data_IF_176067324843
#
_entry.id   IF_176067324843
#
_cell.length_a   1.000
_cell.length_b   1.000
_cell.length_c   1.000
_cell.angle_alpha   90.00
_cell.angle_beta   90.00
_cell.angle_gamma   90.00
#
_symmetry.space_group_name_H-M   'P 1'
#
loop_
_entity.id
_entity.type
_entity.pdbx_description
1 polymer ?
#
# COMPACT_ATOMS: atom_id res chain seq x y z
N UNK A 1 -41.00 12.61 -42.19
CA UNK A 1 -41.16 10.69 -41.98
C UNK A 1 -39.76 10.86 -41.20
N UNK A 2 -38.72 11.56 -40.82
CA UNK A 2 -37.73 11.19 -40.06
C UNK A 2 -37.60 11.21 -38.62
N UNK A 3 -38.59 11.88 -37.94
CA UNK A 3 -38.88 12.20 -36.53
C UNK A 3 -39.68 11.16 -35.74
N UNK A 4 -40.59 10.25 -37.15
CA UNK A 4 -41.79 9.57 -36.44
C UNK A 4 -40.15 7.91 -36.70
N UNK A 5 -39.42 7.77 -37.85
CA UNK A 5 -38.38 6.33 -37.18
C UNK A 5 -37.44 6.99 -36.24
N UNK A 6 -36.72 8.19 -35.82
CA UNK A 6 -36.32 8.49 -34.81
C UNK A 6 -36.78 8.07 -33.55
N UNK A 7 -37.60 8.94 -33.00
CA UNK A 7 -38.52 7.90 -32.12
C UNK A 7 -39.22 6.55 -31.99
N UNK A 8 -39.43 5.64 -32.94
CA UNK A 8 -39.36 4.61 -32.96
C UNK A 8 -38.18 3.43 -32.78
N UNK A 9 -37.06 4.37 -33.37
CA UNK A 9 -35.51 3.70 -32.94
C UNK A 9 -35.32 3.63 -31.50
N UNK A 10 -35.70 4.95 -31.10
CA UNK A 10 -35.60 5.32 -29.51
C UNK A 10 -36.57 4.43 -28.20
N UNK A 11 -37.66 3.98 -29.06
CA UNK A 11 -38.56 3.40 -28.43
C UNK A 11 -38.60 2.10 -27.98
N UNK A 12 -37.74 1.37 -29.29
CA UNK A 12 -37.06 0.12 -29.69
C UNK A 12 -36.16 -0.06 -28.59
N UNK A 13 -34.96 0.87 -28.80
CA UNK A 13 -33.50 1.00 -27.74
C UNK A 13 -33.84 0.42 -26.56
N UNK A 14 -35.27 1.39 -26.10
CA UNK A 14 -35.23 1.31 -24.51
C UNK A 14 -36.34 0.54 -24.32
N UNK A 15 -36.79 -0.68 -25.02
CA UNK A 15 -37.63 -1.85 -24.74
C UNK A 15 -36.39 -2.73 -24.54
N UNK A 16 -35.57 -2.68 -25.76
CA UNK A 16 -34.29 -3.68 -25.22
C UNK A 16 -33.31 -3.51 -24.08
N UNK A 17 -33.42 -1.97 -23.59
CA UNK A 17 -32.77 -1.89 -22.43
C UNK A 17 -33.62 -2.46 -21.28
N UNK A 18 -34.51 -2.28 -21.06
CA UNK A 18 -35.14 -2.00 -20.15
C UNK A 18 -35.83 -4.29 -20.12
N UNK A 19 -35.76 -4.94 -21.15
CA UNK A 19 -35.76 -6.27 -21.59
C UNK A 19 -33.92 -6.84 -20.90
N UNK A 20 -33.15 -6.15 -21.34
CA UNK A 20 -32.45 -6.67 -20.74
C UNK A 20 -31.80 -6.03 -18.99
N UNK A 21 -32.30 -4.73 -18.67
CA UNK A 21 -32.37 -4.74 -17.28
C UNK A 21 -33.20 -5.74 -16.46
N UNK A 22 -34.59 -6.54 -16.84
CA UNK A 22 -35.08 -7.38 -16.57
C UNK A 22 -34.54 -8.81 -16.40
N UNK A 23 -33.72 -8.91 -17.12
CA UNK A 23 -32.91 -10.76 -17.64
C UNK A 23 -31.76 -10.91 -16.37
N UNK A 24 -31.46 -9.63 -15.96
CA UNK A 24 -30.35 -9.76 -15.01
C UNK A 24 -30.98 -11.07 -13.65
N UNK A 25 -30.44 -12.23 -13.77
CA UNK A 25 -31.16 -13.51 -13.04
C UNK A 25 -30.73 -12.98 -11.79
N UNK A 26 -31.40 -12.75 -11.04
CA UNK A 26 -31.34 -12.92 -9.49
C UNK A 26 -30.28 -13.65 -9.41
N UNK A 27 -29.58 -13.29 -8.73
CA UNK A 27 -27.97 -13.70 -8.40
C UNK A 27 -28.38 -14.75 -6.90
N UNK A 28 -28.57 -15.89 -7.47
CA UNK A 28 -28.99 -17.15 -6.30
C UNK A 28 -27.76 -16.96 -5.09
N UNK A 29 -28.60 -16.93 -4.00
CA UNK A 29 -27.43 -16.69 -3.16
C UNK A 29 -27.12 -18.23 -3.10
N UNK A 30 -25.75 -18.68 -2.59
CA UNK A 30 -25.51 -19.58 -2.35
C UNK A 30 -25.54 -19.47 -0.74
N UNK A 31 -26.40 -20.43 -0.26
CA UNK A 31 -25.54 -20.55 1.16
C UNK A 31 -25.14 -21.84 1.28
N UNK A 32 -24.09 -21.95 2.12
CA UNK A 32 -23.09 -22.83 3.16
C UNK A 32 -23.72 -23.37 4.05
N UNK A 33 -23.85 -24.73 4.59
CA UNK A 33 -24.06 -25.25 5.62
C UNK A 33 -23.26 -25.02 6.53
N UNK A 34 -22.85 -25.12 8.35
CA UNK A 34 -22.12 -25.05 8.76
C UNK A 34 -21.08 -26.56 8.53
N UNK A 35 -22.00 -27.37 7.86
CA UNK A 35 -20.89 -28.85 8.09
C UNK A 35 -20.06 -28.55 6.80
N UNK A 36 -20.15 -27.96 5.89
CA UNK A 36 -19.87 -27.56 4.51
C UNK A 36 -18.59 -26.54 4.65
N UNK A 37 -18.47 -25.97 5.70
CA UNK A 37 -17.37 -24.77 6.13
C UNK A 37 -16.56 -24.90 7.00
N UNK A 38 -14.79 -24.69 7.13
CA UNK A 38 -14.47 -24.63 8.31
C UNK A 38 -14.29 -23.73 9.44
N UNK A 39 -15.21 -22.31 8.46
CA UNK A 39 -15.10 -21.28 10.19
C UNK A 39 -15.94 -21.73 11.20
N UNK A 40 -14.81 -22.07 12.50
CA UNK A 40 -15.07 -22.46 13.94
C UNK A 40 -15.57 -20.96 14.98
N UNK A 41 -16.32 -21.16 15.93
CA UNK A 41 -16.64 -20.28 16.52
C UNK A 41 -15.24 -19.52 17.58
N UNK A 42 -14.39 -21.28 17.85
CA UNK A 42 -13.16 -20.50 18.76
C UNK A 42 -12.10 -20.12 18.09
N UNK A 43 -12.16 -19.49 17.02
CA UNK A 43 -11.22 -18.57 15.86
C UNK A 43 -11.56 -17.30 16.04
N UNK A 44 -12.79 -16.77 16.57
CA UNK A 44 -13.41 -15.73 15.84
C UNK A 44 -13.91 -14.75 17.59
N UNK A 45 -13.26 -13.72 17.78
CA UNK A 45 -13.16 -12.81 18.36
C UNK A 45 -14.38 -12.96 19.77
N UNK A 46 -14.03 -13.18 20.89
CA UNK A 46 -15.46 -13.03 21.99
C UNK A 46 -15.92 -11.52 21.77
N UNK A 47 -15.48 -10.71 21.62
CA UNK A 47 -15.92 -9.10 21.35
C UNK A 47 -16.60 -8.78 20.19
N UNK A 48 -15.97 -9.55 19.13
CA UNK A 48 -16.88 -9.50 17.77
C UNK A 48 -18.26 -10.49 18.21
N UNK A 49 -18.20 -11.82 18.54
CA UNK A 49 -19.56 -12.20 18.79
C UNK A 49 -20.56 -11.82 19.46
N UNK A 50 -19.85 -10.94 20.96
CA UNK A 50 -20.71 -10.20 21.45
C UNK A 50 -21.22 -9.14 20.89
N UNK A 51 -20.95 -8.79 20.15
CA UNK A 51 -21.33 -7.44 19.08
C UNK A 51 -22.42 -7.74 18.23
N UNK A 52 -21.99 -9.46 17.74
CA UNK A 52 -23.32 -9.62 16.41
C UNK A 52 -24.48 -10.30 17.42
N UNK A 53 -24.02 -11.24 19.10
CA UNK A 53 -25.23 -11.49 19.74
C UNK A 53 -26.24 -10.01 20.06
N UNK A 54 -25.68 -9.13 20.55
CA UNK A 54 -26.35 -8.14 20.66
C UNK A 54 -27.34 -7.24 19.75
N UNK A 55 -26.62 -6.93 18.59
CA UNK A 55 -27.17 -7.27 17.65
C UNK A 55 -28.57 -7.48 17.22
N UNK A 56 -28.43 -8.83 17.20
CA UNK A 56 -29.82 -10.26 16.87
C UNK A 56 -30.60 -9.95 18.01
N UNK A 57 -30.15 -9.71 19.29
CA UNK A 57 -31.18 -9.69 20.45
C UNK A 57 -31.97 -8.38 20.40
N UNK A 58 -31.58 -7.46 19.53
CA UNK A 58 -31.72 -6.41 19.61
C UNK A 58 -32.94 -6.02 18.28
N UNK A 59 -33.17 -7.40 17.29
CA UNK A 59 -33.90 -7.62 16.21
C UNK A 59 -33.18 -6.96 15.02
N UNK A 60 -32.10 -7.23 14.72
CA UNK A 60 -31.05 -6.53 13.78
C UNK A 60 -30.34 -8.01 12.90
N UNK A 61 -29.89 -7.89 11.92
CA UNK A 61 -29.02 -9.04 11.39
C UNK A 61 -27.66 -8.05 11.87
N UNK A 62 -26.76 -8.99 12.07
CA UNK A 62 -25.54 -9.24 12.08
C UNK A 62 -24.43 -10.05 11.30
N UNK A 63 -23.49 -9.79 10.49
CA UNK A 63 -22.98 -10.94 9.80
C UNK A 63 -21.38 -10.37 9.85
N UNK A 64 -20.78 -11.45 10.44
CA UNK A 64 -19.31 -11.43 10.24
C UNK A 64 -18.87 -10.93 8.83
N UNK A 65 -18.24 -10.54 8.00
CA UNK A 65 -17.89 -10.21 6.57
C UNK A 65 -16.25 -9.47 5.90
N UNK A 66 -15.75 -9.80 5.13
CA UNK A 66 -14.54 -9.42 4.45
C UNK A 66 -13.44 -10.29 4.83
N UNK A 67 -12.20 -9.73 5.42
CA UNK A 67 -10.54 -10.58 5.85
C UNK A 67 -10.77 -11.66 6.62
N UNK A 68 -11.89 -11.14 7.46
CA UNK A 68 -11.80 -12.23 8.53
C UNK A 68 -12.26 -13.72 8.04
N UNK A 69 -13.64 -13.40 7.15
CA UNK A 69 -14.56 -14.57 7.03
C UNK A 69 -13.58 -15.71 5.67
N UNK A 70 -12.74 -14.29 5.10
CA UNK A 70 -12.13 -14.96 3.85
C UNK A 70 -11.00 -16.03 4.65
N UNK A 71 -10.41 -15.65 6.02
CA UNK A 71 -9.23 -15.83 6.38
C UNK A 71 -9.51 -17.11 7.38
N UNK A 72 -10.67 -16.96 7.99
CA UNK A 72 -10.94 -17.97 8.95
C UNK A 72 -11.24 -19.40 7.72
N UNK A 73 -11.98 -19.02 6.28
CA UNK A 73 -12.00 -20.22 5.42
C UNK A 73 -10.87 -20.82 4.59
N UNK A 74 -9.68 -20.29 5.12
CA UNK A 74 -8.52 -20.50 4.61
C UNK A 74 -7.66 -21.40 5.51
N UNK A 75 -8.18 -21.06 6.74
CA UNK A 75 -7.65 -21.84 7.84
C UNK A 75 -7.08 -21.41 8.84
N UNK A 76 -6.25 -19.79 8.26
CA UNK A 76 -5.74 -18.88 9.20
C UNK A 76 -5.88 -18.10 10.13
N UNK A 77 -6.02 -17.41 10.98
CA UNK A 77 -6.77 -16.19 12.06
C UNK A 77 -6.40 -15.37 11.66
N UNK A 78 -7.68 -15.12 11.76
CA UNK A 78 -7.89 -13.31 11.49
C UNK A 78 -7.12 -12.69 12.50
N UNK A 79 -6.75 -11.02 11.51
CA UNK A 79 -6.07 -10.26 12.35
C UNK A 79 -7.02 -9.31 12.72
N UNK A 80 -8.29 -8.97 12.04
CA UNK A 80 -9.09 -8.47 12.46
C UNK A 80 -10.82 -8.81 12.14
N UNK A 81 -11.81 -7.81 12.73
CA UNK A 81 -13.08 -9.02 12.59
C UNK A 81 -13.81 -7.23 12.53
N UNK A 82 -14.29 -7.58 10.87
CA UNK A 82 -15.47 -6.60 10.40
C UNK A 82 -17.12 -7.08 10.84
N UNK A 83 -17.80 -6.25 10.97
CA UNK A 83 -19.51 -7.12 11.50
C UNK A 83 -20.05 -5.70 10.70
N UNK A 84 -21.43 -6.59 9.96
CA UNK A 84 -22.19 -5.34 8.80
C UNK A 84 -23.69 -5.80 9.25
N UNK A 85 -24.72 -5.11 9.25
CA UNK A 85 -25.69 -5.11 9.93
C UNK A 85 -26.94 -3.93 9.43
N UNK A 86 -28.27 -4.46 9.18
CA UNK A 86 -28.81 -3.81 8.86
C UNK A 86 -29.82 -2.65 9.65
N UNK A 87 -28.65 -2.34 11.10
CA UNK A 87 -28.88 -1.57 11.95
C UNK A 87 -28.32 0.02 11.43
N UNK A 88 -28.59 1.24 11.62
CA UNK A 88 -28.09 2.04 11.11
C UNK A 88 -27.08 2.61 12.37
N UNK A 89 -25.92 3.72 11.96
CA UNK A 89 -24.82 3.77 12.57
C UNK A 89 -25.41 4.43 13.82
N UNK A 90 -26.99 5.52 13.76
CA UNK A 90 -27.26 5.64 15.11
C UNK A 90 -28.07 4.92 16.39
N UNK A 91 -28.63 4.24 15.22
CA UNK A 91 -29.02 2.75 16.04
C UNK A 91 -27.74 1.99 16.49
N UNK A 92 -26.83 1.39 15.97
CA UNK A 92 -25.68 0.79 16.71
C UNK A 92 -24.97 1.88 17.36
N UNK A 93 -24.82 3.29 17.64
CA UNK A 93 -24.49 4.16 18.60
C UNK A 93 -25.40 3.46 19.52
N UNK A 94 -26.79 3.62 19.89
CA UNK A 94 -28.30 3.70 20.71
C UNK A 94 -27.64 2.48 21.63
N UNK A 95 -27.41 1.11 20.67
CA UNK A 95 -27.34 -0.03 21.16
C UNK A 95 -25.78 0.18 22.11
N UNK A 96 -24.73 0.34 21.41
CA UNK A 96 -23.93 0.42 21.94
C UNK A 96 -23.14 1.54 22.62
N UNK A 97 -22.80 1.80 23.85
CA UNK A 97 -22.37 3.16 24.91
C UNK A 97 -21.58 3.55 24.40
N UNK A 98 -20.41 1.97 24.43
CA UNK A 98 -18.76 2.70 23.97
C UNK A 98 -18.47 2.60 22.26
N UNK A 99 -19.76 2.67 21.77
CA UNK A 99 -19.11 3.19 20.27
C UNK A 99 -19.28 4.65 19.56
N UNK A 100 -18.00 4.62 18.96
CA UNK A 100 -17.73 5.89 18.47
C UNK A 100 -17.89 6.22 16.94
N UNK A 101 -18.65 6.91 16.22
CA UNK A 101 -18.67 7.20 15.26
C UNK A 101 -17.94 7.34 14.30
N UNK A 102 -17.03 7.04 13.26
CA UNK A 102 -15.85 7.94 12.79
C UNK A 102 -16.17 7.44 11.64
N UNK A 103 -15.76 8.87 10.82
CA UNK A 103 -15.73 8.70 9.62
C UNK A 103 -16.87 10.07 9.16
N UNK A 104 -16.68 10.84 8.12
CA UNK A 104 -17.88 11.89 7.55
C UNK A 104 -18.33 11.38 6.38
N UNK A 105 -17.52 10.58 5.35
CA UNK A 105 -17.73 10.22 3.93
C UNK A 105 -18.74 8.97 3.93
N UNK A 106 -18.53 7.91 5.06
CA UNK A 106 -19.28 6.59 4.91
C UNK A 106 -18.75 6.81 6.63
N UNK A 107 -20.06 6.67 7.33
CA UNK A 107 -19.77 6.52 8.67
C UNK A 107 -19.68 5.25 9.13
N UNK A 108 -18.79 4.57 9.63
CA UNK A 108 -18.69 3.46 10.71
C UNK A 108 -18.66 3.67 11.87
N UNK A 109 -19.21 2.57 12.84
CA UNK A 109 -19.85 2.77 14.11
C UNK A 109 -18.27 1.38 14.73
N UNK A 110 -17.38 2.27 15.55
CA UNK A 110 -16.44 1.81 15.67
C UNK A 110 -16.90 1.57 17.24
N UNK A 111 -16.51 -0.22 17.77
CA UNK A 111 -17.07 -0.27 19.06
C UNK A 111 -16.06 -0.42 19.82
N UNK A 112 -15.55 -0.46 20.76
CA UNK A 112 -14.26 -0.45 21.51
C UNK A 112 -14.03 -1.30 22.53
N UNK A 113 -13.33 -2.09 22.99
CA UNK A 113 -13.32 -3.26 24.16
C UNK A 113 -12.12 -3.14 24.16
N UNK A 114 -11.36 -2.21 25.48
CA UNK A 114 -10.12 -1.80 25.81
C UNK A 114 -9.43 -1.61 24.57
N UNK A 115 -8.14 -2.90 24.33
CA UNK A 115 -7.41 -2.63 23.02
C UNK A 115 -8.11 -2.70 21.61
N UNK A 116 -8.90 -3.70 22.05
CA UNK A 116 -9.41 -4.14 20.16
C UNK A 116 -10.63 -3.29 20.03
N UNK A 117 -10.80 -3.27 18.88
CA UNK A 117 -12.03 -2.39 17.89
C UNK A 117 -12.24 -3.28 16.97
N UNK A 118 -13.53 -3.26 17.01
CA UNK A 118 -14.70 -4.00 16.14
C UNK A 118 -15.33 -3.08 15.43
N UNK A 119 -15.23 -3.45 14.35
CA UNK A 119 -15.69 -2.34 13.30
C UNK A 119 -17.11 -2.86 13.11
N UNK A 120 -18.16 -2.15 13.04
CA UNK A 120 -19.62 -1.87 12.72
C UNK A 120 -20.61 -1.11 11.01
N UNK A 121 -20.20 -1.64 10.21
CA UNK A 121 -20.71 -0.99 9.18
C UNK A 121 -22.41 -1.22 8.70
N UNK A 122 -22.93 -0.61 8.63
CA UNK A 122 -24.89 -0.63 7.85
C UNK A 122 -24.19 -1.25 6.54
N UNK A 123 -25.40 -1.49 5.82
CA UNK A 123 -25.10 -2.17 4.42
C UNK A 123 -25.10 -1.07 3.80
N UNK A 124 -24.99 -0.84 2.57
CA UNK A 124 -24.62 -0.35 1.40
C UNK A 124 -25.57 -0.55 -0.06
N UNK A 125 -26.68 0.58 0.15
CA UNK A 125 -27.83 0.19 -0.94
C UNK A 125 -27.56 0.93 -2.48
N UNK A 126 -28.12 0.93 -3.09
CA UNK A 126 -27.97 1.04 -4.61
C UNK A 126 -28.74 2.98 -4.47
N UNK A 127 -28.14 3.63 -5.72
CA UNK A 127 -28.61 4.84 -5.93
C UNK A 127 -30.17 4.65 -7.14
N UNK A 128 -31.25 4.46 -5.92
CA UNK A 128 -32.41 4.37 -6.85
C UNK A 128 -32.64 6.18 -6.94
N UNK A 129 -32.69 6.20 -8.35
CA UNK A 129 -32.94 7.93 -9.09
C UNK A 129 -33.70 8.66 -8.58
N UNK A 130 -34.47 8.93 -7.51
CA UNK A 130 -35.00 9.96 -6.61
C UNK A 130 -34.20 11.27 -6.07
N UNK A 131 -34.49 12.08 -7.22
CA UNK A 131 -33.83 13.39 -7.07
C UNK A 131 -34.00 14.70 -6.09
N UNK A 132 -34.90 13.67 -4.84
CA UNK A 132 -35.11 14.59 -3.87
C UNK A 132 -33.91 14.81 -2.64
N UNK A 133 -32.77 13.80 -2.62
CA UNK A 133 -31.76 14.22 -1.96
C UNK A 133 -30.55 14.74 -2.35
N UNK A 134 -30.18 15.50 -2.37
CA UNK A 134 -29.04 16.14 -3.69
C UNK A 134 -28.05 16.13 -1.92
N UNK A 135 -28.24 15.80 -1.01
CA UNK A 135 -27.19 15.77 0.36
C UNK A 135 -26.43 14.54 0.78
N UNK A 136 -27.16 13.16 0.22
CA UNK A 136 -26.85 12.30 0.17
C UNK A 136 -25.87 11.41 -0.64
N UNK A 137 -25.43 11.95 -1.29
CA UNK A 137 -24.47 11.24 -2.64
C UNK A 137 -23.90 12.50 -3.52
N UNK A 138 -23.08 12.55 -3.43
CA UNK A 138 -22.13 13.80 -4.44
C UNK A 138 -21.03 12.30 -5.30
N UNK A 139 -21.53 12.83 -6.81
CA UNK A 139 -19.94 12.23 -7.64
C UNK A 139 -19.14 13.41 -8.01
N UNK A 140 -17.69 13.32 -8.11
CA UNK A 140 -16.92 14.19 -8.36
C UNK A 140 -17.30 14.15 -9.84
N UNK A 141 -17.06 15.58 -10.64
CA UNK A 141 -16.39 15.62 -11.71
C UNK A 141 -16.04 14.57 -12.98
N UNK A 142 -15.36 13.46 -12.07
CA UNK A 142 -14.26 12.25 -12.49
C UNK A 142 -15.10 11.53 -12.25
N UNK A 143 -16.36 11.01 -11.88
CA UNK A 143 -16.89 9.88 -11.10
C UNK A 143 -16.81 9.33 -10.37
N UNK A 144 -16.13 10.14 -9.38
CA UNK A 144 -15.56 9.34 -8.18
C UNK A 144 -16.54 9.18 -6.93
N UNK A 145 -17.23 8.83 -6.08
CA UNK A 145 -17.93 8.88 -5.19
C UNK A 145 -17.61 9.63 -3.78
N UNK A 146 -18.19 11.16 -4.13
CA UNK A 146 -17.77 11.87 -2.47
C UNK A 146 -18.49 11.33 -1.34
N UNK A 147 -19.69 10.92 -1.33
CA UNK A 147 -20.40 10.86 -0.38
C UNK A 147 -21.35 9.48 -0.59
N UNK A 148 -21.37 8.62 0.47
CA UNK A 148 -22.69 7.16 0.40
C UNK A 148 -22.76 6.63 1.42
N UNK A 149 -24.13 7.86 1.84
CA UNK A 149 -24.99 7.21 3.15
C UNK A 149 -26.54 6.49 2.79
N UNK A 150 -26.40 6.10 1.64
CA UNK A 150 -27.65 5.19 1.00
C UNK A 150 -27.37 3.63 1.61
N UNK A 151 -28.35 3.00 2.35
CA UNK A 151 -28.28 1.57 3.69
C UNK A 151 -29.36 0.73 2.26
N UNK A 152 -29.42 -0.06 2.18
CA UNK A 152 -30.02 -1.23 1.72
C UNK A 152 -29.87 -2.53 2.38
N UNK A 153 -30.11 -3.53 1.38
CA UNK A 153 -29.94 -4.94 1.54
C UNK A 153 -28.73 -5.32 1.44
N UNK A 154 -28.57 -6.84 2.14
CA UNK A 154 -27.14 -7.12 2.30
C UNK A 154 -26.67 -7.76 0.68
N UNK A 155 -27.91 -8.04 0.01
CA UNK A 155 -27.38 -8.53 -1.40
C UNK A 155 -26.46 -7.37 -2.17
N UNK A 156 -27.35 -6.09 -2.13
CA UNK A 156 -26.46 -4.73 -2.24
C UNK A 156 -25.19 -4.47 -1.86
N UNK A 157 -25.41 -4.62 -0.47
CA UNK A 157 -23.83 -4.98 0.07
C UNK A 157 -22.30 -5.25 -0.34
N UNK A 158 -23.01 -7.22 -1.10
CA UNK A 158 -21.97 -7.77 -1.59
C UNK A 158 -21.94 -7.36 -2.70
N UNK A 159 -22.66 -6.38 -3.85
CA UNK A 159 -22.30 -5.92 -4.71
C UNK A 159 -21.49 -4.91 -5.27
N UNK A 160 -21.37 -3.87 -3.92
CA UNK A 160 -20.59 -2.36 -3.40
C UNK A 160 -19.23 -2.94 -3.13
N UNK A 161 -18.85 -4.14 -2.92
CA UNK A 161 -17.61 -4.69 -2.33
C UNK A 161 -16.60 -4.93 -3.53
N UNK A 162 -15.62 -4.87 -3.35
CA UNK A 162 -14.85 -4.90 -4.32
C UNK A 162 -14.09 -6.05 -5.17
N UNK A 163 -13.54 -7.47 -3.92
CA UNK A 163 -13.92 -8.67 -4.22
C UNK A 163 -14.76 -9.79 -3.93
N UNK A 164 -14.59 -10.81 -5.00
CA UNK A 164 -15.56 -12.08 -5.02
C UNK A 164 -15.08 -12.16 -2.89
N UNK A 165 -14.02 -12.77 -3.12
CA UNK A 165 -13.64 -13.40 -2.01
C UNK A 165 -13.40 -13.00 -0.63
N UNK A 166 -13.69 -11.52 -0.54
CA UNK A 166 -13.81 -10.69 0.30
C UNK A 166 -15.38 -10.25 0.36
N UNK A 167 -16.39 -10.64 -0.13
CA UNK A 167 -18.04 -10.34 -0.19
C UNK A 167 -18.71 -11.36 0.60
N UNK A 168 -17.78 -12.52 1.40
CA UNK A 168 -18.83 -13.96 2.07
C UNK A 168 -19.07 -13.52 3.55
N UNK A 169 -19.74 -13.74 3.90
CA UNK A 169 -21.29 -13.17 4.98
C UNK A 169 -20.95 -14.58 6.12
N UNK A 170 -21.09 -14.31 7.20
CA UNK A 170 -21.25 -15.07 8.29
C UNK A 170 -21.92 -15.19 9.09
N UNK A 171 -23.48 -15.67 9.71
CA UNK A 171 -24.11 -15.40 10.45
C UNK A 171 -23.35 -16.47 11.59
N UNK A 172 -23.35 -15.76 13.31
CA UNK A 172 -24.03 -16.41 14.17
C UNK A 172 -24.81 -16.83 14.97
N UNK A 173 -26.16 -16.95 13.99
CA UNK A 173 -27.93 -17.09 14.33
C UNK A 173 -28.01 -18.37 13.75
N UNK A 174 -27.67 -18.54 12.53
CA UNK A 174 -27.96 -19.60 11.28
C UNK A 174 -26.82 -20.68 11.38
N UNK A 175 -25.77 -19.84 11.64
CA UNK A 175 -23.70 -20.33 11.51
C UNK A 175 -23.97 -20.79 9.75
N UNK A 176 -24.38 -20.25 8.92
CA UNK A 176 -24.34 -20.10 7.45
C UNK A 176 -23.73 -19.35 7.12
N UNK A 177 -22.57 -19.27 6.01
CA UNK A 177 -21.74 -18.91 5.00
C UNK A 177 -23.12 -18.08 3.81
N UNK A 178 -23.32 -16.78 3.68
CA UNK A 178 -24.08 -16.85 2.51
C UNK A 178 -22.81 -15.78 1.30
N UNK A 179 -23.05 -16.17 -0.12
CA UNK A 179 -22.17 -16.25 -0.95
C UNK A 179 -23.21 -15.51 -2.02
N UNK A 180 -23.00 -14.49 -3.07
CA UNK A 180 -23.70 -13.83 -3.47
C UNK A 180 -23.26 -13.64 -4.92
N UNK A 181 -21.73 -13.88 -4.63
CA UNK A 181 -20.60 -13.32 -6.17
C UNK A 181 -19.87 -14.65 -7.02
N UNK A 182 -20.12 -16.16 -5.75
CA UNK A 182 -19.26 -16.97 -6.49
C UNK A 182 -17.89 -16.54 -5.02
N UNK A 183 -17.81 -15.84 -4.26
CA UNK A 183 -16.73 -15.70 -3.70
C UNK A 183 -16.14 -17.22 -3.33
N UNK A 184 -17.30 -18.15 -3.01
CA UNK A 184 -16.58 -19.73 -2.93
C UNK A 184 -15.18 -20.64 -3.96
N UNK A 185 -16.39 -20.33 -4.53
CA UNK A 185 -15.69 -20.90 -5.78
C UNK A 185 -13.75 -19.95 -6.47
N UNK A 186 -13.92 -18.87 -6.15
CA UNK A 186 -12.87 -18.19 -6.43
C UNK A 186 -11.52 -18.27 -5.24
N UNK A 187 -12.40 -18.25 -3.83
CA UNK A 187 -11.47 -18.54 -3.09
C UNK A 187 -10.69 -20.24 -3.10
N UNK A 188 -11.70 -21.39 -3.50
CA UNK A 188 -11.14 -22.41 -3.88
C UNK A 188 -10.52 -22.56 -4.54
N UNK A 189 -10.28 -22.13 -5.94
CA UNK A 189 -9.56 -21.91 -7.24
C UNK A 189 -8.18 -20.93 -6.73
N UNK A 190 -8.56 -20.01 -5.85
CA UNK A 190 -6.84 -18.62 -5.58
C UNK A 190 -7.47 -18.09 -6.46
N UNK A 191 -8.44 -17.24 -6.76
CA UNK A 191 -8.63 -15.95 -7.73
C UNK A 191 -8.98 -14.56 -7.08
N UNK A 192 -8.50 -13.87 -7.39
CA UNK A 192 -8.82 -12.19 -7.72
C UNK A 192 -9.80 -11.95 -7.86
N UNK A 193 -11.07 -11.88 -8.12
CA UNK A 193 -12.02 -11.25 -8.76
C UNK A 193 -12.59 -10.34 -8.62
N UNK A 194 -12.29 -9.08 -8.93
CA UNK A 194 -13.17 -8.01 -9.14
C UNK A 194 -14.89 -8.33 -9.42
N UNK A 195 -15.82 -7.69 -8.17
CA UNK A 195 -16.99 -7.60 -8.56
C UNK A 195 -17.75 -6.29 -9.37
N UNK A 196 -18.50 -6.93 -10.57
CA UNK A 196 -18.99 -6.06 -11.60
C UNK A 196 -17.68 -6.02 -12.68
N UNK A 197 -18.00 -4.96 -13.45
CA UNK A 197 -17.28 -4.42 -14.37
C UNK A 197 -16.18 -3.73 -13.94
N UNK A 198 -14.99 -4.40 -14.09
CA UNK A 198 -13.78 -4.01 -13.68
C UNK A 198 -13.24 -2.85 -14.29
N UNK A 199 -13.48 -2.38 -15.24
CA UNK A 199 -12.94 -1.18 -16.17
C UNK A 199 -14.01 -0.08 -15.54
N UNK A 200 -15.57 0.00 -14.99
CA UNK A 200 -16.60 1.15 -14.50
C UNK A 200 -15.44 1.32 -12.86
N UNK A 201 -15.39 0.24 -11.78
CA UNK A 201 -15.31 -0.01 -10.95
C UNK A 201 -13.73 0.60 -10.77
N UNK A 202 -12.64 0.25 -11.58
CA UNK A 202 -11.09 0.86 -11.42
C UNK A 202 -11.53 2.97 -11.91
N UNK A 203 -12.22 3.20 -12.44
CA UNK A 203 -12.45 4.60 -12.52
C UNK A 203 -13.33 5.08 -11.70
N UNK A 204 -14.20 4.54 -10.69
CA UNK A 204 -15.11 4.66 -9.55
C UNK A 204 -13.88 5.29 -8.61
N UNK A 205 -13.30 4.35 -8.28
CA UNK A 205 -12.12 4.12 -7.56
C UNK A 205 -10.77 3.31 -7.72
N UNK A 206 -9.82 4.42 -8.47
CA UNK A 206 -8.34 3.19 -8.84
C UNK A 206 -7.80 2.73 -7.81
N UNK A 207 -7.83 3.11 -6.38
CA UNK A 207 -7.43 2.40 -5.40
C UNK A 207 -7.58 0.72 -6.02
N UNK A 208 -8.99 0.37 -6.67
CA UNK A 208 -9.02 -0.96 -6.00
C UNK A 208 -8.10 -1.89 -7.36
N UNK A 209 -7.14 -1.25 -8.21
CA UNK A 209 -6.08 -1.81 -8.46
C UNK A 209 -4.73 -2.02 -7.74
N UNK A 210 -4.13 -1.19 -6.65
CA UNK A 210 -3.37 -1.23 -5.59
C UNK A 210 -3.86 -2.23 -4.51
N UNK A 211 -5.58 -2.68 -4.66
CA UNK A 211 -5.66 -3.50 -3.87
C UNK A 211 -5.98 -4.99 -4.48
N UNK A 212 -6.08 -5.09 -5.64
CA UNK A 212 -6.18 -6.33 -6.31
C UNK A 212 -4.51 -6.82 -6.25
N UNK A 213 -3.78 -6.36 -6.36
CA UNK A 213 -2.10 -6.79 -6.56
C UNK A 213 -1.74 -6.95 -5.18
N UNK A 214 -2.55 -6.25 -4.50
CA UNK A 214 -1.86 -5.99 -2.92
C UNK A 214 -2.64 -7.93 -2.20
N UNK A 215 -3.75 -7.97 -2.74
CA UNK A 215 -4.61 -9.71 -2.28
C UNK A 215 -3.67 -10.69 -2.82
N UNK A 216 -3.59 -10.57 -4.34
CA UNK A 216 -2.61 -11.79 -5.04
C UNK A 216 -1.40 -11.87 -4.45
N UNK A 217 -0.89 -10.55 -4.13
CA UNK A 217 0.53 -11.10 -3.13
C UNK A 217 0.54 -11.26 -2.19
N UNK A 218 -0.40 -11.07 -0.92
CA UNK A 218 -0.85 -11.65 0.17
C UNK A 218 -1.27 -12.95 0.41
N UNK A 219 -2.10 -13.11 -0.31
CA UNK A 219 -2.97 -14.48 -0.33
C UNK A 219 -2.34 -15.81 -1.03
N UNK A 220 -1.21 -15.55 -2.17
CA UNK A 220 -1.00 -16.39 -3.54
C UNK A 220 -1.72 -16.80 -3.87
N UNK A 221 -2.54 -15.79 -4.52
CA UNK A 221 -3.42 -16.05 -5.08
C UNK A 221 -3.30 -15.41 -6.83
N UNK A 222 -3.71 -16.31 -7.73
CA UNK A 222 -3.94 -15.03 -9.00
C UNK A 222 -4.98 -14.28 -9.22
N UNK A 223 -4.67 -13.15 -9.91
CA UNK A 223 -6.01 -12.32 -10.39
C UNK A 223 -6.47 -12.70 -11.72
N UNK A 224 -8.01 -12.47 -11.69
CA UNK A 224 -8.60 -13.38 -12.94
C UNK A 224 -8.69 -12.60 -13.98
N UNK A 225 -8.27 -12.99 -14.91
CA UNK A 225 -8.13 -12.35 -16.40
C UNK A 225 -8.68 -11.40 -16.89
N UNK A 226 -9.57 -11.14 -16.55
CA UNK A 226 -10.31 -9.84 -16.66
C UNK A 226 -10.85 -8.79 -15.60
N UNK A 227 -10.06 -9.11 -14.46
CA UNK A 227 -9.58 -8.18 -13.80
C UNK A 227 -8.73 -7.59 -13.51
N UNK A 228 -7.76 -8.45 -14.57
CA UNK A 228 -5.79 -7.90 -14.78
C UNK A 228 -6.08 -7.41 -15.97
N UNK A 229 -6.75 -7.23 -17.29
CA UNK A 229 -6.84 -6.65 -18.31
C UNK A 229 -6.61 -5.15 -18.04
N UNK A 230 -7.64 -4.25 -17.39
CA UNK A 230 -7.94 -3.01 -17.92
C UNK A 230 -6.54 -2.63 -17.05
N UNK A 231 -5.89 -3.08 -15.70
CA UNK A 231 -5.13 -2.79 -15.08
C UNK A 231 -3.60 -1.65 -15.37
N UNK A 232 -3.23 -1.99 -16.59
CA UNK A 232 -2.13 -2.04 -17.11
C UNK A 232 -2.34 -0.24 -17.77
N UNK A 233 -3.40 -0.68 -18.56
CA UNK A 233 -4.01 0.55 -19.75
C UNK A 233 -4.36 1.63 -18.63
N UNK A 234 -5.24 1.13 -17.22
CA UNK A 234 -6.36 2.24 -16.42
C UNK A 234 -4.83 2.67 -14.87
N UNK A 235 -3.94 2.40 -15.13
CA UNK A 235 -3.01 2.16 -14.07
C UNK A 235 -2.79 4.55 -13.90
N UNK A 236 -2.41 5.19 -15.03
CA UNK A 236 -2.56 6.16 -15.30
C UNK A 236 -3.41 7.19 -13.93
N UNK A 237 -4.51 6.48 -13.94
CA UNK A 237 -5.70 6.87 -13.12
C UNK A 237 -4.92 7.12 -11.30
N UNK A 238 -4.44 6.88 -11.18
CA UNK A 238 -3.70 6.74 -9.53
C UNK A 238 -3.11 8.03 -9.77
N UNK A 239 -3.11 9.06 -10.74
CA UNK A 239 -2.17 10.06 -10.82
C UNK A 239 -3.48 11.36 -10.06
N UNK A 240 -5.02 10.93 -10.00
CA UNK A 240 -6.02 11.76 -9.99
C UNK A 240 -6.33 11.58 -8.47
N UNK A 241 -5.59 10.70 -7.69
CA UNK A 241 -6.03 10.44 -6.25
C UNK A 241 -4.94 11.50 -5.52
N UNK A 242 -5.83 11.58 -4.40
CA UNK A 242 -5.06 12.20 -3.35
C UNK A 242 -3.77 11.70 -2.75
N UNK A 243 -2.08 12.46 -3.10
CA UNK A 243 -0.86 11.87 -2.32
C UNK A 243 -0.89 11.03 -1.09
N UNK A 244 -2.00 11.89 0.05
CA UNK A 244 -1.71 11.00 1.13
C UNK A 244 -2.82 9.67 1.25
N UNK A 245 -3.75 9.72 0.16
CA UNK A 245 -4.16 8.08 0.18
C UNK A 245 -3.36 7.47 -0.65
N UNK A 246 -2.76 7.64 -1.70
CA UNK A 246 -1.40 6.79 -1.74
C UNK A 246 -0.48 6.35 -1.00
N UNK A 247 -0.32 7.38 -0.46
CA UNK A 247 0.94 6.95 0.65
C UNK A 247 0.63 5.71 1.54
N UNK A 248 -0.65 6.14 2.48
CA UNK A 248 -1.64 5.02 3.30
C UNK A 248 -1.43 3.56 2.68
N UNK A 249 -1.31 3.78 1.04
CA UNK A 249 -2.08 2.57 0.59
C UNK A 249 -0.11 1.65 -0.16
N UNK A 250 0.43 2.84 -0.24
CA UNK A 250 1.62 2.48 -0.32
C UNK A 250 2.85 1.41 1.04
N UNK A 251 2.53 1.91 1.92
CA UNK A 251 2.46 1.35 3.12
C UNK A 251 1.96 -0.30 3.28
N UNK A 252 0.76 -0.28 2.97
CA UNK A 252 0.00 -1.52 3.19
C UNK A 252 0.40 -2.32 2.04
N UNK A 253 1.12 -1.85 1.00
CA UNK A 253 1.70 -2.71 -0.40
C UNK A 253 2.97 -3.52 0.00
N UNK A 254 3.86 -2.64 0.62
CA UNK A 254 5.27 -2.71 0.83
C UNK A 254 5.84 -3.03 2.44
N UNK A 255 4.86 -3.04 3.09
CA UNK A 255 5.17 -2.74 4.36
C UNK A 255 4.59 -4.02 5.73
N UNK A 256 3.99 -4.84 4.43
CA UNK A 256 2.59 -5.48 5.37
C UNK A 256 3.25 -6.93 5.49
N UNK A 257 4.44 -7.15 5.16
CA UNK A 257 5.48 -8.48 4.74
C UNK A 257 5.39 -9.56 3.99
N UNK A 258 4.97 -8.50 2.73
CA UNK A 258 4.36 -8.88 1.55
C UNK A 258 5.23 -8.07 0.37
N UNK A 259 6.16 -7.09 0.77
CA UNK A 259 6.38 -6.30 0.07
C UNK A 259 7.23 -6.78 -1.30
N UNK A 260 8.06 -7.86 -1.25
CA UNK A 260 9.01 -7.86 -2.31
C UNK A 260 7.93 -8.52 -3.41
N UNK A 261 6.49 -9.46 -3.24
CA UNK A 261 5.80 -9.93 -3.85
C UNK A 261 4.75 -9.18 -4.48
N UNK A 262 4.83 -8.11 -3.72
CA UNK A 262 3.66 -6.99 -3.97
C UNK A 262 4.45 -6.48 -4.68
N UNK A 263 5.60 -5.61 -4.67
CA UNK A 263 6.93 -4.87 -5.84
C UNK A 263 6.43 -5.49 -7.16
N UNK A 264 6.95 -7.18 -7.43
CA UNK A 264 6.62 -7.68 -8.66
C UNK A 264 5.74 -7.73 -9.51
N UNK A 265 4.41 -8.09 -8.91
CA UNK A 265 3.59 -7.34 -9.36
C UNK A 265 3.03 -5.98 -10.00
N UNK A 266 3.28 -4.86 -8.92
CA UNK A 266 3.30 -3.26 -9.19
C UNK A 266 4.06 -3.12 -10.44
N UNK A 267 5.55 -4.05 -10.39
CA UNK A 267 6.23 -3.38 -11.74
C UNK A 267 5.51 -3.91 -12.77
N UNK A 268 4.78 -5.83 -12.62
CA UNK A 268 4.68 -6.15 -13.77
C UNK A 268 3.25 -5.55 -14.71
N UNK A 269 2.15 -5.06 -13.58
CA UNK A 269 1.28 -4.06 -13.76
C UNK A 269 0.90 -2.64 -14.45
N UNK A 270 2.70 -2.48 -13.97
CA UNK A 270 3.06 -0.66 -14.74
C UNK A 270 2.13 0.00 -13.37
N UNK A 271 2.02 -0.47 -12.10
CA UNK A 271 1.29 0.45 -10.76
C UNK A 271 2.68 1.10 -10.34
N UNK A 272 3.76 0.23 -10.43
CA UNK A 272 4.56 1.21 -9.59
C UNK A 272 5.11 2.11 -9.93
N UNK A 273 4.77 2.59 -11.31
CA UNK A 273 5.32 3.76 -11.81
C UNK A 273 4.45 5.07 -11.62
N UNK A 274 2.93 5.25 -11.16
CA UNK A 274 2.38 6.57 -11.05
C UNK A 274 2.70 6.89 -9.30
N UNK A 275 3.14 5.43 -8.63
CA UNK A 275 3.33 5.63 -7.32
C UNK A 275 4.83 6.17 -6.78
N UNK A 276 6.26 6.13 -7.72
CA UNK A 276 7.41 5.75 -7.71
C UNK A 276 7.95 6.46 -9.12
N UNK A 277 7.41 7.63 -9.56
CA UNK A 277 7.79 8.59 -11.17
C UNK A 277 9.07 8.35 -10.93
N UNK A 278 9.66 9.17 -9.59
CA UNK A 278 11.23 9.23 -9.22
C UNK A 278 12.19 8.09 -9.73
N UNK A 279 11.87 6.96 -9.13
CA UNK A 279 12.29 6.01 -8.89
C UNK A 279 12.22 5.04 -10.31
N UNK A 280 11.42 5.09 -10.82
CA UNK A 280 10.91 4.25 -12.52
C UNK A 280 12.48 4.57 -13.29
N UNK A 281 12.11 6.12 -13.76
CA UNK A 281 13.21 7.06 -14.54
C UNK A 281 14.70 6.10 -14.68
N UNK A 282 14.81 5.68 -13.28
CA UNK A 282 16.13 4.72 -13.62
C UNK A 282 16.25 3.41 -13.33
N UNK A 283 15.26 2.81 -13.94
CA UNK A 283 15.46 1.23 -14.31
C UNK A 283 15.92 1.19 -15.10
N UNK A 284 17.11 -0.09 -15.11
CA UNK A 284 17.05 -0.52 -16.33
C UNK A 284 16.56 -1.77 -17.13
N UNK A 285 17.45 -1.96 -18.56
CA UNK A 285 16.79 -2.66 -19.54
C UNK A 285 17.16 -4.36 -18.79
N UNK A 286 18.30 -4.19 -18.15
CA UNK A 286 18.61 -5.30 -17.80
C UNK A 286 18.44 -6.06 -15.90
N UNK A 287 17.63 -5.02 -15.80
CA UNK A 287 16.93 -5.48 -14.27
C UNK A 287 17.90 -5.61 -13.45
N UNK A 288 19.37 -5.30 -13.44
CA UNK A 288 20.61 -5.33 -12.64
C UNK A 288 20.90 -4.18 -11.97
N UNK A 289 20.45 -3.34 -11.73
CA UNK A 289 21.30 -2.32 -11.07
C UNK A 289 21.20 -1.84 -10.07
N UNK A 290 22.44 -1.34 -9.21
CA UNK A 290 22.40 -1.32 -7.77
C UNK A 290 20.99 -0.50 -6.99
N UNK A 291 20.50 -0.26 -8.25
CA UNK A 291 18.68 0.57 -7.38
C UNK A 291 18.09 -0.52 -7.24
N UNK A 292 17.73 -1.78 -8.77
CA UNK A 292 16.94 -2.34 -8.89
C UNK A 292 17.56 -3.55 -7.05
N UNK A 293 18.38 -4.18 -6.94
CA UNK A 293 19.14 -4.65 -6.09
C UNK A 293 18.51 -4.31 -4.59
N UNK A 294 19.11 -3.12 -4.27
CA UNK A 294 18.46 -2.59 -2.74
C UNK A 294 17.28 -2.78 -2.78
N UNK A 295 16.20 -2.04 -3.94
CA UNK A 295 14.86 -2.68 -3.52
C UNK A 295 14.35 -3.61 -3.18
N UNK A 296 14.59 -4.85 -4.27
CA UNK A 296 14.37 -6.03 -3.71
C UNK A 296 15.30 -6.30 -2.60
N UNK A 297 16.41 -6.40 -1.89
CA UNK A 297 16.70 -6.71 -0.62
C UNK A 297 15.73 -5.97 0.14
N UNK A 298 15.84 -4.67 0.29
CA UNK A 298 15.43 -3.63 1.49
C UNK A 298 13.54 -4.31 1.55
N UNK A 299 13.00 -4.46 0.60
CA UNK A 299 11.76 -5.46 0.56
C UNK A 299 11.52 -6.77 1.19
N UNK A 300 12.21 -7.66 0.66
CA UNK A 300 13.01 -9.31 0.93
C UNK A 300 13.37 -9.12 2.87
N UNK A 301 14.37 -8.19 3.43
CA UNK A 301 14.36 -8.03 4.65
C UNK A 301 13.44 -7.33 5.65
N UNK A 302 12.28 -6.26 4.70
CA UNK A 302 11.25 -5.83 5.41
C UNK A 302 10.11 -7.26 5.58
N UNK A 303 10.34 -7.71 4.94
CA UNK A 303 9.08 -9.06 4.71
C UNK A 303 9.42 -10.07 6.34
N UNK A 304 11.08 -10.18 6.03
CA UNK A 304 11.19 -11.05 7.28
C UNK A 304 11.44 -10.74 8.52
N UNK A 305 11.41 -8.88 8.23
CA UNK A 305 11.28 -8.64 9.71
C UNK A 305 9.69 -8.42 10.38
N UNK A 306 8.66 -8.60 9.22
CA UNK A 306 7.38 -8.39 9.49
C UNK A 306 6.94 -9.95 9.79
N UNK A 307 7.26 -10.85 9.31
CA UNK A 307 7.48 -12.22 9.62
C UNK A 307 7.72 -13.01 11.28
N UNK A 308 9.23 -11.98 11.56
CA UNK A 308 9.51 -12.29 12.86
C UNK A 308 9.13 -11.44 14.20
N UNK A 309 8.03 -10.51 13.86
CA UNK A 309 7.66 -9.72 14.62
C UNK A 309 8.04 -8.32 14.90
N UNK A 310 9.38 -8.26 14.57
CA UNK A 310 9.94 -7.04 14.66
C UNK A 310 9.06 -5.58 14.21
N UNK A 311 10.07 -4.97 14.78
CA UNK A 311 9.40 -3.25 14.13
C UNK A 311 10.25 -3.14 13.06
N UNK A 312 9.18 -2.11 12.42
CA UNK A 312 9.62 -1.73 11.08
C UNK A 312 9.77 -0.18 11.16
N UNK A 313 10.51 0.81 10.48
CA UNK A 313 10.39 2.04 10.02
C UNK A 313 10.15 2.35 8.65
N UNK A 314 9.02 2.69 8.77
CA UNK A 314 9.00 3.33 7.00
C UNK A 314 9.54 4.43 6.57
N UNK A 315 10.49 5.79 7.40
CA UNK A 315 11.19 6.18 6.82
C UNK A 315 13.02 5.67 6.28
N UNK A 316 12.93 4.59 7.08
CA UNK A 316 14.33 3.42 6.40
C UNK A 316 14.07 2.90 5.05
N UNK A 317 12.38 2.51 5.49
CA UNK A 317 12.15 2.26 3.67
C UNK A 317 11.91 2.75 2.66
N UNK A 318 11.60 3.83 2.30
CA UNK A 318 11.95 5.08 1.80
C UNK A 318 13.55 5.72 1.36
N UNK A 319 14.29 5.85 2.66
CA UNK A 319 15.88 5.87 2.42
C UNK A 319 16.42 5.40 1.66
N UNK A 320 16.08 4.01 1.84
CA UNK A 320 16.86 2.69 0.66
C UNK A 320 16.23 2.81 -0.36
N UNK A 321 14.73 2.96 -0.95
CA UNK A 321 14.31 3.11 -1.93
C UNK A 321 15.09 4.03 -2.63
N UNK A 322 14.79 5.58 -2.38
CA UNK A 322 15.30 6.97 -2.94
C UNK A 322 17.07 7.04 -2.70
N UNK A 323 17.86 6.25 -1.95
CA UNK A 323 19.05 6.45 -2.18
C UNK A 323 19.76 6.57 -3.32
N UNK A 324 19.38 5.65 -4.72
CA UNK A 324 19.89 5.95 -5.79
C UNK A 324 20.34 7.09 -6.51
N UNK A 325 18.53 7.22 -6.87
CA UNK A 325 18.20 8.74 -7.28
C UNK A 325 18.46 10.00 -6.71
N UNK A 326 18.71 9.84 -5.24
CA UNK A 326 19.30 11.17 -4.84
C UNK A 326 20.87 10.95 -4.70
N UNK A 327 22.04 9.68 -5.14
CA UNK A 327 22.86 10.33 -5.46
C UNK A 327 23.40 10.43 -6.71
N UNK A 328 22.35 10.06 -7.93
CA UNK A 328 22.37 10.44 -8.91
C UNK A 328 22.13 12.16 -9.44
N UNK A 329 20.91 12.42 -8.38
CA UNK A 329 20.62 14.19 -8.75
C UNK A 329 22.12 14.72 -7.94
N UNK A 330 22.50 14.28 -6.49
CA UNK A 330 23.78 15.47 -6.12
C UNK A 330 24.71 15.03 -7.17
N UNK A 331 25.36 13.82 -7.68
CA UNK A 331 26.51 14.07 -8.57
C UNK A 331 26.02 15.29 -10.22
N UNK A 332 24.42 15.03 -10.80
CA UNK A 332 24.09 15.67 -11.41
C UNK A 332 24.47 17.65 -10.83
N UNK A 333 23.92 18.01 -9.85
CA UNK A 333 23.51 19.51 -9.32
C UNK A 333 25.21 19.77 -8.91
N UNK A 334 26.14 18.43 -8.51
CA UNK A 334 27.95 19.02 -8.22
C UNK A 334 28.35 19.36 -9.45
N UNK A 335 27.95 18.77 -10.41
CA UNK A 335 28.82 18.56 -11.70
C UNK A 335 28.08 20.08 -12.66
N UNK A 336 26.84 20.44 -12.66
CA UNK A 336 26.48 21.45 -13.42
C UNK A 336 26.55 22.73 -12.79
N UNK A 337 26.32 22.94 -11.34
CA UNK A 337 26.38 24.03 -10.43
C UNK A 337 27.87 24.13 -9.75
N UNK A 338 28.67 23.92 -9.78
CA UNK A 338 30.21 23.64 -9.09
C UNK A 338 29.82 23.76 -8.03
N UNK A 339 29.18 23.68 -7.22
CA UNK A 339 28.92 23.84 -5.74
C UNK A 339 29.71 22.46 -5.09
N UNK A 340 29.95 22.65 -3.64
CA UNK A 340 30.40 21.50 -2.92
C UNK A 340 29.64 20.48 -2.64
N UNK A 341 30.23 19.12 -3.20
CA UNK A 341 29.36 17.32 -3.27
C UNK A 341 28.17 18.14 -1.87
N UNK A 342 28.83 18.71 -0.63
CA UNK A 342 27.92 18.11 1.01
C UNK A 342 26.77 19.12 0.05
N UNK A 343 27.12 20.46 -0.01
CA UNK A 343 25.78 21.64 -0.58
C UNK A 343 25.24 21.19 -1.89
N UNK A 344 25.10 20.16 -2.53
CA UNK A 344 24.80 19.46 -3.62
C UNK A 344 23.81 18.18 -3.28
N UNK A 345 24.26 17.86 -2.49
CA UNK A 345 23.87 16.67 -1.53
C UNK A 345 22.88 17.03 -0.83
N UNK A 346 22.70 18.22 -0.19
CA UNK A 346 21.84 19.00 0.22
C UNK A 346 20.60 19.27 0.01
N UNK A 347 20.75 20.17 -1.40
CA UNK A 347 19.86 20.69 -2.34
C UNK A 347 19.32 19.05 -2.92
N UNK A 348 19.63 18.21 -3.15
CA UNK A 348 19.66 16.79 -4.27
C UNK A 348 18.58 16.29 -3.27
N UNK A 349 18.30 15.94 -1.85
CA UNK A 349 17.81 15.86 -0.41
C UNK A 349 16.40 16.38 -0.72
N UNK A 350 16.18 17.68 -1.08
CA UNK A 350 14.77 18.66 -1.10
C UNK A 350 14.50 18.08 -2.39
N UNK A 351 15.15 18.65 -3.55
CA UNK A 351 14.79 17.64 -4.71
C UNK A 351 13.60 16.62 -4.81
N UNK A 352 14.77 15.59 -4.63
CA UNK A 352 13.96 13.94 -4.58
C UNK A 352 12.76 13.60 -3.76
N UNK A 353 12.68 14.12 -2.37
CA UNK A 353 11.94 14.75 -1.54
C UNK A 353 10.47 15.16 -1.77
N UNK A 354 10.65 16.56 -2.52
CA UNK A 354 9.49 16.96 -3.29
C UNK A 354 8.91 16.56 -4.47
N UNK A 355 9.87 15.77 -5.35
CA UNK A 355 8.74 15.24 -6.40
C UNK A 355 8.77 14.28 -5.79
N UNK A 356 8.87 13.12 -4.83
CA UNK A 356 8.63 12.19 -4.30
C UNK A 356 7.06 12.37 -3.86
N UNK A 357 7.30 13.29 -2.95
CA UNK A 357 6.24 14.31 -1.58
C UNK A 357 4.74 14.68 -3.13
N UNK A 358 4.71 15.04 -4.27
CA UNK A 358 3.91 15.15 -5.16
C UNK A 358 3.10 13.93 -5.41
N UNK A 359 3.78 12.37 -5.52
CA UNK A 359 3.57 11.49 -6.11
C UNK A 359 2.54 10.94 -4.71
N UNK A 360 3.03 11.36 -3.39
CA UNK A 360 2.82 10.25 -2.23
C UNK A 360 3.22 11.20 -1.43
N UNK A 361 2.08 11.68 -0.32
CA UNK A 361 2.31 12.72 0.51
C UNK A 361 2.78 12.19 1.76
N UNK A 362 4.13 12.00 1.66
CA UNK A 362 5.18 11.47 2.48
C UNK A 362 5.16 12.43 4.40
N UNK A 363 4.52 11.87 5.18
CA UNK A 363 4.69 13.26 6.38
C UNK A 363 6.15 13.43 6.46
N UNK A 364 5.77 14.63 7.11
CA UNK A 364 6.88 15.72 7.47
C UNK A 364 7.90 14.66 8.54
N UNK A 365 7.00 14.48 9.64
CA UNK A 365 7.73 12.92 10.20
C UNK A 365 8.94 12.17 9.43
N UNK A 366 8.64 11.72 8.71
CA UNK A 366 9.49 10.71 8.03
C UNK A 366 10.21 11.42 7.27
N UNK A 367 9.71 12.48 6.25
CA UNK A 367 10.96 12.87 5.41
C UNK A 367 12.15 13.47 6.47
N UNK A 368 11.91 13.86 7.27
CA UNK A 368 13.17 14.85 8.64
C UNK A 368 14.10 13.33 8.90
N UNK A 369 12.86 11.93 9.44
CA UNK A 369 14.08 10.80 9.48
C UNK A 369 14.93 10.68 8.64
N UNK A 370 14.10 10.54 7.24
CA UNK A 370 14.77 10.12 5.73
C UNK A 370 16.01 11.01 5.78
N UNK A 371 16.50 11.65 6.07
CA UNK A 371 17.42 13.03 6.30
C UNK A 371 18.74 12.83 6.46
N UNK A 372 18.13 12.99 7.90
CA UNK A 372 19.09 11.65 9.20
C UNK A 372 19.88 11.17 8.71
N UNK A 373 19.20 9.85 8.06
CA UNK A 373 19.73 8.48 7.54
C UNK A 373 20.96 8.76 6.65
N UNK A 374 20.42 9.63 5.73
CA UNK A 374 21.06 10.01 4.14
C UNK A 374 22.22 10.31 4.88
N UNK A 375 22.41 11.74 5.74
CA UNK A 375 23.21 12.40 5.87
C UNK A 375 24.46 11.66 6.89
N UNK A 376 23.79 11.12 7.72
CA UNK A 376 24.79 9.74 8.48
C UNK A 376 25.22 9.24 7.71
N UNK A 377 25.17 8.82 6.25
CA UNK A 377 25.94 8.30 5.33
C UNK A 377 27.13 8.28 4.70
N UNK A 378 27.02 9.79 4.68
CA UNK A 378 27.95 10.81 4.52
C UNK A 378 29.17 11.31 5.65
N UNK A 379 28.89 11.23 6.75
CA UNK A 379 29.46 11.21 8.26
C UNK A 379 30.19 10.07 8.62
N UNK A 380 29.72 8.54 8.60
CA UNK A 380 30.00 7.41 8.65
C UNK A 380 31.39 6.88 7.50
N UNK A 381 31.74 7.74 6.79
CA UNK A 381 32.84 7.43 5.79
C UNK A 381 34.10 8.61 6.53
N UNK A 382 33.36 9.57 7.35
CA UNK A 382 34.75 10.23 8.23
C UNK A 382 34.70 9.61 9.84
N UNK A 383 35.57 9.04 10.09
CA UNK A 383 35.70 7.75 11.28
C UNK A 383 36.62 8.41 12.20
N UNK A 384 36.91 9.33 11.96
CA UNK A 384 38.45 9.81 12.67
C UNK A 384 37.87 10.71 14.25
N UNK A 385 39.00 10.38 15.39
CA UNK A 385 38.67 10.64 16.40
C UNK A 385 37.12 10.85 17.24
N UNK A 386 36.84 11.77 17.85
CA UNK A 386 35.49 11.48 19.03
C UNK A 386 34.32 11.58 18.01
N UNK A 387 34.69 11.98 16.74
CA UNK A 387 33.39 12.05 15.80
C UNK A 387 32.13 10.53 15.62
N UNK A 388 32.86 9.20 15.37
CA UNK A 388 32.27 8.18 15.67
C UNK A 388 31.82 7.77 17.05
N UNK A 389 32.04 8.54 18.46
CA UNK A 389 31.43 8.49 19.40
C UNK A 389 29.98 8.91 18.73
N UNK A 390 30.00 10.54 19.02
CA UNK A 390 29.16 10.79 18.51
C UNK A 390 28.03 10.56 17.34
N UNK A 391 28.35 10.01 16.48
CA UNK A 391 27.77 9.62 15.34
C UNK A 391 26.91 8.16 16.15
N UNK A 392 27.09 7.23 17.09
CA UNK A 392 27.01 6.29 17.73
C UNK A 392 25.90 6.59 18.19
N UNK A 393 25.73 7.59 18.96
CA UNK A 393 24.77 8.10 20.12
C UNK A 393 23.60 8.59 19.32
N UNK A 394 23.63 8.72 17.59
CA UNK A 394 22.47 9.51 17.24
C UNK A 394 21.38 8.64 16.77
N UNK A 395 20.23 8.84 16.69
CA UNK A 395 19.19 8.05 17.20
C UNK A 395 18.60 7.25 16.32
N UNK A 396 19.47 7.76 15.02
CA UNK A 396 18.83 7.22 13.61
C UNK A 396 20.51 6.67 13.05
N UNK A 397 21.18 6.18 14.48
CA UNK A 397 22.31 5.20 14.03
C UNK A 397 22.54 3.95 13.57
N UNK A 398 21.24 2.92 14.21
CA UNK A 398 21.16 1.96 13.32
C UNK A 398 20.41 2.00 11.96
N UNK A 399 19.77 2.37 11.50
CA UNK A 399 19.15 2.77 10.08
C UNK A 399 20.09 3.14 9.19
N UNK A 400 21.11 4.47 9.54
CA UNK A 400 22.01 4.40 8.53
C UNK A 400 22.79 3.14 8.77
N UNK A 401 23.50 2.32 9.55
CA UNK A 401 24.57 1.23 9.58
C UNK A 401 23.92 0.49 8.23
N UNK A 402 22.18 0.17 8.99
CA UNK A 402 21.43 -0.91 7.94
C UNK A 402 21.30 -0.52 6.70
N UNK A 403 21.59 0.53 6.15
CA UNK A 403 21.20 1.03 5.02
C UNK A 403 22.73 1.14 4.46
N UNK A 404 23.54 1.54 5.40
CA UNK A 404 25.10 1.03 4.36
C UNK A 404 25.38 -0.52 4.47
N UNK A 405 24.86 -1.46 5.33
CA UNK A 405 25.24 -2.84 5.22
C UNK A 405 24.33 -3.10 4.03
N UNK A 406 23.41 -2.69 3.75
CA UNK A 406 22.68 -2.89 2.32
C UNK A 406 23.54 -2.16 0.88
N UNK A 407 23.96 -1.18 1.14
CA UNK A 407 24.79 -0.69 -0.16
C UNK A 407 25.84 -1.47 -0.01
N UNK A 408 26.82 -1.80 0.59
CA UNK A 408 28.18 -2.32 0.35
C UNK A 408 27.50 -3.95 -0.50
N UNK A 409 26.47 -4.65 0.00
CA UNK A 409 26.08 -5.86 -0.43
C UNK A 409 25.73 -5.82 -1.86
N UNK A 410 24.66 -4.67 -2.20
CA UNK A 410 24.53 -4.18 -3.59
C UNK A 410 25.36 -4.00 -4.45
N UNK A 411 26.29 -2.72 -4.19
CA UNK A 411 27.21 -2.02 -4.69
C UNK A 411 28.71 -3.01 -5.25
N UNK A 412 28.20 -4.14 -4.36
CA UNK A 412 29.76 -5.58 -4.19
C UNK A 412 31.28 -4.84 -4.17
N UNK A 413 30.95 -3.81 -3.36
CA UNK A 413 32.19 -2.42 -3.00
C UNK A 413 32.78 -2.94 -1.68
N UNK A 414 33.88 -3.29 -1.55
CA UNK A 414 35.02 -3.70 -0.97
C UNK A 414 35.65 -2.64 -0.08
N UNK A 415 35.59 -1.23 -0.29
CA UNK A 415 35.61 -0.38 0.57
C UNK A 415 34.23 0.02 1.52
N UNK A 416 33.21 -0.18 1.15
CA UNK A 416 31.99 -0.24 1.89
C UNK A 416 31.53 -1.52 2.92
N UNK A 417 32.09 -2.70 2.19
CA UNK A 417 32.19 -3.96 3.03
C UNK A 417 33.03 -3.66 4.06
N UNK A 418 33.96 -3.11 3.78
CA UNK A 418 35.01 -2.77 5.21
C UNK A 418 34.72 -2.02 6.15
N UNK A 419 34.11 -0.74 5.81
CA UNK A 419 33.40 0.30 6.20
C UNK A 419 32.17 -0.14 7.53
N UNK A 420 31.40 -1.14 6.77
CA UNK A 420 30.31 -2.09 6.86
C UNK A 420 31.15 -3.18 8.54
N UNK A 421 31.69 -3.65 8.25
CA UNK A 421 32.69 -4.40 8.97
C UNK A 421 33.04 -3.95 10.16
N UNK A 422 34.23 -2.96 10.25
CA UNK A 422 34.25 -1.58 10.73
C UNK A 422 33.45 -1.19 12.06
N UNK A 423 32.33 -0.46 11.50
CA UNK A 423 31.56 -0.27 12.53
C UNK A 423 30.45 -1.33 13.25
N UNK A 424 30.51 -2.27 12.63
CA UNK A 424 29.40 -3.55 13.12
C UNK A 424 30.25 -4.13 14.28
N UNK A 425 31.97 -4.05 14.29
CA UNK A 425 32.83 -4.10 15.61
C UNK A 425 32.48 -2.69 16.32
N UNK A 426 32.78 -2.26 16.07
CA UNK A 426 33.19 -1.00 16.87
C UNK A 426 32.12 0.03 17.14
N UNK A 427 30.72 -0.68 17.10
CA UNK A 427 28.81 -0.82 17.99
C UNK A 427 28.36 -1.81 18.79
N UNK A 428 29.64 -2.71 18.71
CA UNK A 428 29.26 -3.48 19.82
C UNK A 428 30.74 -3.84 21.12
N UNK A 429 31.65 -3.17 20.39
CA UNK A 429 32.98 -3.40 21.62
C UNK A 429 33.12 -2.46 22.86
N UNK A 430 33.93 -2.84 23.78
CA UNK A 430 33.65 -1.81 25.17
C UNK A 430 34.10 -0.76 25.10
N UNK A 431 34.06 0.52 25.54
CA UNK A 431 35.40 1.54 25.42
C UNK A 431 36.69 1.59 25.38
N UNK A 432 37.05 0.50 26.07
CA UNK A 432 38.81 0.37 26.00
C UNK A 432 39.13 -0.03 24.39
N UNK A 433 38.06 -1.32 23.74
CA UNK A 433 38.67 -1.70 22.56
C UNK A 433 37.91 -0.34 21.60
N UNK A 434 37.13 0.16 21.17
CA UNK A 434 36.46 0.70 21.18
C UNK A 434 37.63 2.57 20.57
N UNK A 435 38.51 3.04 21.65
CA UNK A 435 39.52 3.58 21.84
C UNK A 435 40.47 3.12 21.12
N UNK A 436 40.81 1.74 20.93
CA UNK A 436 41.73 1.30 20.30
C UNK A 436 41.74 0.98 18.96
N UNK A 437 40.85 1.06 18.32
CA UNK A 437 39.97 0.93 17.21
C UNK A 437 40.53 2.30 16.32
N UNK A 438 39.78 3.29 16.80
CA UNK A 438 40.10 4.83 16.62
C UNK A 438 41.69 5.32 16.38
N UNK A 439 42.43 4.49 17.70
CA UNK A 439 44.15 4.90 17.14
C UNK A 439 44.74 4.01 15.80
N UNK A 440 44.12 3.08 15.73
CA UNK A 440 44.56 1.99 14.27
C UNK A 440 43.74 3.55 12.96
N UNK A 441 42.89 3.76 13.13
CA UNK A 441 42.66 4.44 11.82
C UNK A 441 43.45 5.79 11.74
N UNK A 442 43.74 6.25 12.90
CA UNK A 442 44.35 7.83 12.84
C UNK A 442 46.35 7.29 12.38
N UNK A 443 46.31 6.28 12.47
CA UNK A 443 47.88 5.27 11.80
C UNK A 443 47.62 5.15 10.27
N UNK A 444 46.39 4.83 9.58
CA UNK A 444 46.60 4.42 8.80
C UNK A 444 46.66 5.67 7.64
N UNK A 445 47.58 5.41 6.65
CA UNK A 445 47.72 6.59 5.66
C UNK A 445 46.71 6.98 4.73
N UNK A 446 46.01 8.23 4.85
CA UNK A 446 45.59 8.58 4.10
C UNK A 446 45.37 8.55 2.60
N UNK A 447 45.02 8.08 1.88
CA UNK A 447 44.87 7.67 0.72
C UNK A 447 45.06 8.79 -0.19
N UNK A 448 45.97 9.26 -0.90
CA UNK A 448 46.38 10.77 -1.69
C UNK A 448 45.34 10.76 -2.73
N UNK A 449 44.44 11.69 -2.22
CA UNK A 449 43.33 11.72 -3.53
C UNK A 449 44.17 12.13 -4.62
N UNK A 450 43.27 10.92 -5.53
CA UNK A 450 43.83 11.02 -7.09
C UNK A 450 42.99 11.90 -7.67
N UNK A 451 43.27 12.81 -7.97
CA UNK A 451 43.19 14.26 -8.71
C UNK A 451 42.95 13.64 -10.12
N UNK A 452 41.66 12.99 -10.37
CA UNK A 452 40.22 12.56 -11.27
C UNK A 452 40.84 13.95 -12.76
N UNK A 453 41.82 13.59 -13.15
CA UNK A 453 42.33 14.17 -14.30
C UNK A 453 40.82 14.77 -14.95
N UNK A 454 40.16 15.95 -15.36
CA UNK A 454 39.56 16.49 -15.93
C UNK A 454 39.34 15.76 -17.57
N UNK A 455 38.30 15.18 -17.83
CA UNK A 455 37.88 14.43 -19.13
C UNK A 455 37.98 15.73 -20.12
N UNK A 456 39.49 15.47 -20.99
CA UNK A 456 39.44 16.32 -21.90
C UNK A 456 38.00 16.80 -22.75
N UNK A 457 37.60 17.91 -22.68
CA UNK A 457 35.94 18.10 -23.68
C UNK A 457 36.71 17.58 -25.15
N UNK A 458 35.93 16.60 -25.76
CA UNK A 458 35.82 16.31 -27.11
C UNK A 458 36.01 17.60 -28.04
N UNK A 459 36.79 17.84 -28.24
CA UNK A 459 36.84 18.74 -29.86
C UNK A 459 35.21 18.98 -30.41
N UNK A 460 34.73 20.52 -30.29
CA UNK A 460 33.98 20.50 -31.22
C UNK A 460 34.46 20.18 -32.36
N UNK A 461 33.50 19.62 -33.61
CA UNK A 461 33.20 19.56 -35.12
C UNK A 461 33.11 21.09 -35.02
N UNK A 462 34.16 21.33 -35.76
CA UNK A 462 34.07 22.84 -36.80
C UNK A 462 33.00 22.50 -37.55
N UNK A 463 32.05 23.05 -37.67
CA UNK A 463 31.40 22.85 -39.07
C UNK A 463 32.16 23.27 -40.43
N UNK A 464 32.61 22.26 -41.07
CA UNK A 464 32.24 22.69 -42.48
C UNK A 464 31.08 23.42 -43.58
N UNK A 465 31.41 25.02 -43.60
CA UNK A 465 30.82 25.42 -44.73
C UNK A 465 30.70 24.57 -46.09
#
# INVERSE_FOLDING_TARGET
MFTRVANFCRKVLSREESEAEQAVARPQVTVIPREQHAISRKDISENALKVMYRLNKAGYEAWLVGGGVRDLLLGKKPKDFDVTTNATPEQVRKLFRNCRLVGRRFRLAHVMFGPEIIEVATFRGHHEGNVSDRTTSQRGQNGMLLRDNIFGSIEEDAQRRDFTINSLYYSVADFTVRDYVGGMKDLKDGVIRLIGNPETRYREDPVRMLRAVRFAAKLGMRISPETAEPIPRLATLLNDIPPARLFEESLKLLQAGYGYETYKLLCEYHLFQPLFPTITRYFTENGDSPMERIIEQVLKNTDTRIHNDMRVNPAFLFAAMFWYPLLETAQKIAQESGLTYHDAFALAMNDVLDEACRSLAIPKRLTTLTRDIWQLQLRMSRRQGKRAWKLLEHPKFRAAYDLLALRAEVERNAELQRLVKWWGEFQVSAPPDQKGMLNELDEEPSPRRRTRRPRKRAPRREGTA
#
